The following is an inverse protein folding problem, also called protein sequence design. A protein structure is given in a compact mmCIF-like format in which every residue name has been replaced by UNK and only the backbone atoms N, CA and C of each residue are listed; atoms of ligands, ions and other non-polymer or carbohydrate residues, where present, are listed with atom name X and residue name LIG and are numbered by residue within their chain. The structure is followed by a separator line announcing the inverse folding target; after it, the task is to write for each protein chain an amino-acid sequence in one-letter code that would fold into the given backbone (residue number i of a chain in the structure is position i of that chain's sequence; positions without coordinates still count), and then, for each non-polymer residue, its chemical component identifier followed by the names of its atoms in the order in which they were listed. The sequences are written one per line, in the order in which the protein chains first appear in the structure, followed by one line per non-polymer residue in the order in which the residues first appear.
data_IF_099584707144
#
_entry.id   IF_099584707144
#
_cell.length_a   1.000
_cell.length_b   1.000
_cell.length_c   1.000
_cell.angle_alpha   90.00
_cell.angle_beta   90.00
_cell.angle_gamma   90.00
#
_symmetry.space_group_name_H-M   'P 1'
#
loop_
_entity.id
_entity.type
_entity.pdbx_description
1 polymer ?
#
# COMPACT_ATOMS: atom_id res chain seq x y z
N UNK A 1 -0.46 -10.88 10.11
CA UNK A 1 0.17 -10.41 9.37
C UNK A 1 -0.74 -9.56 8.89
N UNK A 2 -1.02 -8.16 8.94
CA UNK A 2 -2.16 -7.56 9.27
C UNK A 2 -1.46 -6.64 7.52
N UNK A 3 -2.23 -7.18 6.16
CA UNK A 3 -1.99 -6.19 5.25
C UNK A 3 -3.61 -5.62 4.73
N UNK A 4 -3.32 -4.80 4.05
CA UNK A 4 -4.36 -3.46 3.74
C UNK A 4 -4.07 -2.89 2.32
N UNK A 5 -4.65 -3.56 1.40
CA UNK A 5 -4.94 -3.03 -0.08
C UNK A 5 -5.45 -1.82 -0.33
N UNK A 6 -4.97 -0.77 -0.63
CA UNK A 6 -5.30 0.85 -1.22
C UNK A 6 -7.50 0.46 -1.55
N UNK A 7 -7.53 -0.26 -2.58
CA UNK A 7 -8.64 -0.64 -2.74
C UNK A 7 -9.64 -0.71 -1.94
N UNK A 8 -9.62 -1.48 -0.26
CA UNK A 8 -10.33 -1.51 1.13
C UNK A 8 -10.02 -0.43 1.42
N UNK A 9 -9.24 0.47 1.47
CA UNK A 9 -9.28 1.39 1.89
C UNK A 9 -10.13 2.69 1.62
N UNK A 10 -10.13 2.73 -0.11
CA UNK A 10 -10.63 3.77 -0.33
C UNK A 10 -11.88 3.80 -0.42
N UNK A 11 -12.83 2.42 -0.33
CA UNK A 11 -14.02 2.12 -0.22
C UNK A 11 -14.49 2.59 0.83
N UNK A 12 -13.57 2.89 2.16
CA UNK A 12 -14.33 3.22 3.27
C UNK A 12 -14.17 4.64 3.38
N UNK A 13 -13.61 5.48 2.40
CA UNK A 13 -13.60 7.29 2.53
C UNK A 13 -13.36 7.28 0.99
N UNK A 14 -15.09 8.02 0.67
CA UNK A 14 -15.06 8.26 -0.58
C UNK A 14 -14.24 9.60 -1.46
N UNK A 15 -13.46 10.40 -0.33
CA UNK A 15 -12.95 11.50 -0.73
C UNK A 15 -11.65 11.10 -1.19
N UNK A 16 -10.84 9.73 -1.37
CA UNK A 16 -10.11 8.92 -1.66
C UNK A 16 -10.31 8.24 -3.34
N UNK A 17 -11.33 8.33 -3.08
CA UNK A 17 -12.05 7.37 -4.32
C UNK A 17 -11.23 8.74 -5.91
N UNK A 18 -11.09 10.18 -5.66
CA UNK A 18 -10.48 10.78 -6.72
C UNK A 18 -9.32 10.79 -6.81
N UNK A 19 -8.42 10.42 -5.66
CA UNK A 19 -7.12 9.70 -5.93
C UNK A 19 -6.63 8.35 -6.64
N UNK A 20 -7.61 7.46 -6.81
CA UNK A 20 -7.50 5.93 -7.28
C UNK A 20 -6.82 6.34 -8.75
N UNK A 21 -6.36 5.44 -9.03
CA UNK A 21 -5.79 4.71 -10.70
C UNK A 21 -5.50 3.69 -10.85
N UNK A 22 -6.02 2.85 -11.64
CA UNK A 22 -5.47 1.61 -12.28
C UNK A 22 -4.28 1.51 -12.63
N UNK A 23 -3.65 0.54 -11.87
CA UNK A 23 -2.19 0.41 -12.03
C UNK A 23 -1.89 -1.41 -12.01
N UNK A 24 -1.53 -1.64 -13.40
CA UNK A 24 -1.25 -3.44 -13.78
C UNK A 24 -0.40 -3.80 -12.62
N UNK A 25 0.83 -3.44 -12.30
CA UNK A 25 1.79 -3.39 -11.37
C UNK A 25 1.19 -3.27 -9.85
N UNK A 26 0.05 -3.30 -9.50
CA UNK A 26 -1.07 -3.38 -8.03
C UNK A 26 -1.34 -5.04 -7.85
N UNK A 27 -1.38 -5.44 -6.71
CA UNK A 27 -1.91 -6.57 -6.33
C UNK A 27 -3.44 -6.44 -6.43
N UNK A 28 -3.90 -5.01 -6.08
CA UNK A 28 -5.68 -5.43 -6.38
C UNK A 28 -6.03 -4.24 -7.61
N UNK A 29 -5.32 -3.93 -8.79
CA UNK A 29 -4.92 -3.63 -9.67
C UNK A 29 -5.26 -1.67 -9.82
N UNK A 30 -5.15 -1.37 -8.16
CA UNK A 30 -5.77 -0.03 -7.90
C UNK A 30 -5.07 0.25 -7.36
N UNK A 31 -4.45 1.76 -7.67
CA UNK A 31 -3.57 2.30 -6.11
C UNK A 31 -3.71 4.25 -5.55
N UNK A 32 -3.45 3.94 -4.86
CA UNK A 32 -4.08 5.54 -4.42
C UNK A 32 -2.84 6.53 -5.16
N UNK A 33 -2.74 7.64 -5.81
CA UNK A 33 -1.79 8.56 -6.41
C UNK A 33 -2.08 10.00 -5.90
N UNK A 34 -1.84 10.42 -5.20
CA UNK A 34 -1.64 11.94 -4.87
C UNK A 34 -2.14 13.17 -5.88
N UNK A 35 -1.89 12.60 -6.96
CA UNK A 35 -1.92 13.79 -8.15
C UNK A 35 -1.45 14.93 -7.90
N UNK A 36 -0.22 15.33 -7.61
CA UNK A 36 -0.10 16.89 -7.15
C UNK A 36 -0.22 17.29 -5.86
N UNK A 37 -1.52 16.89 -5.52
CA UNK A 37 -1.90 17.14 -4.05
C UNK A 37 -1.31 16.44 -2.89
N UNK A 38 -2.11 17.66 -1.69
CA UNK A 38 -1.93 16.84 -0.42
C UNK A 38 -2.86 15.72 -0.83
N UNK A 39 -2.16 14.74 0.16
CA UNK A 39 -3.04 13.73 -0.11
C UNK A 39 -2.95 12.96 1.63
N UNK A 40 -4.05 12.20 2.49
CA UNK A 40 -4.17 11.97 3.95
C UNK A 40 -4.90 10.60 3.78
N UNK A 41 -4.27 9.91 4.20
CA UNK A 41 -4.64 8.37 4.03
C UNK A 41 -4.39 7.74 5.41
N UNK A 42 -5.67 8.03 5.84
CA UNK A 42 -5.99 7.56 7.55
C UNK A 42 -6.21 5.63 7.23
N UNK A 43 -5.43 5.15 8.28
CA UNK A 43 -5.95 3.40 8.31
C UNK A 43 -6.71 3.21 9.72
N UNK A 44 -6.92 1.51 9.74
CA UNK A 44 -7.46 1.36 10.58
C UNK A 44 -7.26 1.23 11.74
N UNK A 45 -8.13 1.51 13.05
CA UNK A 45 -7.40 1.23 14.32
C UNK A 45 -6.56 0.31 14.43
N UNK A 46 -5.44 0.23 15.27
CA UNK A 46 -4.65 -0.79 15.66
C UNK A 46 -4.64 -1.52 17.01
N UNK A 47 -5.14 -2.43 17.54
CA UNK A 47 -4.84 -3.16 18.52
C UNK A 47 -3.98 -3.51 19.25
N UNK A 48 -2.82 -3.13 18.79
CA UNK A 48 -1.50 -3.57 19.19
C UNK A 48 -1.00 -2.69 19.72
N UNK A 49 -0.17 -3.34 21.10
CA UNK A 49 0.59 -2.22 21.99
C UNK A 49 2.15 -2.16 21.45
N UNK A 50 3.12 -1.51 20.96
CA UNK A 50 4.68 -1.46 21.25
C UNK A 50 5.00 -0.70 19.89
N UNK A 51 6.18 -1.18 19.29
CA UNK A 51 7.27 -0.94 18.05
C UNK A 51 6.41 -2.04 17.30
N UNK A 52 6.04 -1.31 16.01
CA UNK A 52 5.29 -2.34 15.21
C UNK A 52 6.49 -1.44 14.02
N UNK A 53 6.72 -2.52 12.54
CA UNK A 53 7.18 -1.88 11.53
C UNK A 53 6.34 -2.01 10.66
N UNK A 54 5.86 -1.10 10.20
CA UNK A 54 4.94 -0.45 9.22
C UNK A 54 5.70 -0.59 7.59
N UNK A 55 5.12 -1.30 6.61
CA UNK A 55 5.81 -1.17 5.46
C UNK A 55 4.71 -0.94 4.39
N UNK A 56 4.96 -0.03 3.72
CA UNK A 56 4.09 0.78 2.14
C UNK A 56 5.12 0.06 1.26
N UNK A 57 4.27 -0.49 0.59
CA UNK A 57 4.71 -0.24 -1.24
C UNK A 57 3.93 0.82 -2.26
N UNK A 58 5.13 1.47 -2.07
CA UNK A 58 5.44 2.77 -2.97
C UNK A 58 5.90 3.30 -4.25
N UNK A 59 5.74 3.88 -4.72
CA UNK A 59 6.73 4.57 -6.38
C UNK A 59 6.47 6.04 -6.31
N UNK A 60 7.47 6.32 -6.08
CA UNK A 60 7.82 7.95 -5.86
C UNK A 60 8.03 8.57 -7.89
N UNK A 61 7.14 8.84 -8.13
CA UNK A 61 6.88 9.27 -9.69
C UNK A 61 7.74 10.71 -10.02
N UNK A 62 7.53 11.70 -8.84
CA UNK A 62 8.06 12.98 -9.20
C UNK A 62 8.00 13.72 -7.30
N UNK A 63 9.07 14.63 -7.59
CA UNK A 63 9.31 15.40 -6.27
C UNK A 63 8.76 16.80 -7.33
N UNK A 64 7.75 17.55 -6.64
CA UNK A 64 7.36 18.67 -7.02
C UNK A 64 7.91 19.80 -6.50
N UNK A 65 8.47 20.04 -5.07
CA UNK A 65 9.23 20.80 -4.44
C UNK A 65 10.10 20.36 -3.09
N UNK A 66 11.28 21.44 -2.85
CA UNK A 66 11.96 20.66 -1.64
C UNK A 66 11.21 20.93 -0.02
N UNK A 67 10.26 21.23 -0.16
CA UNK A 67 9.40 21.15 1.03
C UNK A 67 8.86 20.16 0.93
N UNK A 68 9.22 18.32 0.11
CA UNK A 68 8.62 17.90 0.11
C UNK A 68 8.59 16.82 1.28
N UNK A 69 7.27 16.03 1.72
CA UNK A 69 7.40 15.22 2.92
C UNK A 69 6.34 13.93 2.36
N UNK A 70 7.22 13.03 3.38
CA UNK A 70 5.90 11.95 3.58
C UNK A 70 5.43 11.74 5.07
N UNK A 71 5.01 11.83 5.87
CA UNK A 71 4.77 11.60 7.26
C UNK A 71 3.81 10.49 7.98
N UNK A 72 4.25 9.79 8.64
CA UNK A 72 3.39 8.57 9.27
C UNK A 72 3.02 9.59 11.02
N UNK A 73 1.67 9.73 10.59
CA UNK A 73 0.87 10.39 11.48
C UNK A 73 0.31 9.33 12.68
N UNK A 74 0.98 9.40 13.88
CA UNK A 74 0.07 8.77 14.94
C UNK A 74 -0.79 9.71 15.80
N UNK A 75 -1.54 9.33 16.50
CA UNK A 75 -2.81 9.98 17.49
C UNK A 75 -1.76 10.07 18.89
N UNK A 76 -0.90 10.48 18.73
CA UNK A 76 -0.19 10.92 20.26
C UNK A 76 1.05 11.28 20.33
N UNK A 77 1.47 12.03 21.21
CA UNK A 77 2.67 13.51 22.01
C UNK A 77 3.52 13.45 20.59
N UNK A 78 4.27 11.79 20.61
CA UNK A 78 5.32 11.38 19.42
C UNK A 78 5.45 11.66 18.15
N UNK A 79 4.55 12.47 17.53
CA UNK A 79 4.75 12.38 16.54
C UNK A 79 5.98 13.02 15.23
N UNK A 80 7.23 13.41 16.12
CA UNK A 80 7.91 14.06 15.45
C UNK A 80 8.90 13.57 14.78
N UNK A 81 8.82 12.44 14.90
CA UNK A 81 9.90 10.80 14.54
C UNK A 81 9.60 10.37 13.31
N UNK A 82 8.49 10.17 12.86
CA UNK A 82 8.51 9.39 11.77
C UNK A 82 8.01 10.43 10.48
N UNK A 83 8.98 11.91 9.73
CA UNK A 83 8.74 12.42 8.31
C UNK A 83 9.57 12.32 7.98
N UNK A 84 9.66 11.74 6.81
CA UNK A 84 10.59 11.40 5.78
C UNK A 84 10.35 13.11 4.88
N UNK A 85 11.57 13.82 4.66
CA UNK A 85 11.76 14.82 4.02
C UNK A 85 12.83 14.40 2.63
N UNK A 86 12.67 15.84 1.58
CA UNK A 86 13.12 15.69 0.41
C UNK A 86 14.64 15.01 0.44
N UNK A 87 15.69 15.11 1.41
CA UNK A 87 17.06 14.39 1.80
C UNK A 87 16.88 12.66 1.07
N UNK A 88 16.12 12.31 1.78
CA UNK A 88 15.38 10.68 2.01
C UNK A 88 14.55 10.73 0.25
N UNK A 89 13.70 11.43 0.54
CA UNK A 89 12.84 11.09 -0.92
C UNK A 89 13.02 11.62 -1.87
N UNK A 90 14.09 12.03 -2.07
CA UNK A 90 14.85 12.36 -3.25
C UNK A 90 15.70 10.88 -4.25
N UNK A 91 16.02 10.03 -3.05
CA UNK A 91 16.74 8.68 -3.05
C UNK A 91 16.08 7.84 -3.82
N UNK A 92 14.29 7.92 -3.72
CA UNK A 92 13.30 7.07 -3.96
C UNK A 92 12.35 7.55 -4.70
N UNK A 93 13.00 8.50 -5.13
CA UNK A 93 12.41 9.03 -6.95
C UNK A 93 12.73 8.08 -7.83
N UNK A 94 11.87 7.65 -9.12
CA UNK A 94 12.25 6.81 -10.02
C UNK A 94 13.22 5.72 -9.53
N UNK A 95 12.98 5.49 -8.49
CA UNK A 95 13.20 3.89 -8.22
C UNK A 95 12.45 2.81 -8.86
N UNK A 96 11.43 3.49 -9.27
CA UNK A 96 9.90 2.53 -9.13
C UNK A 96 9.15 1.91 -7.91
N UNK A 97 8.88 0.67 -7.97
CA UNK A 97 8.10 -0.19 -6.58
C UNK A 97 9.03 -0.54 -6.11
N UNK A 98 9.22 0.39 -4.64
CA UNK A 98 9.80 -0.93 -3.46
C UNK A 98 8.44 -1.14 -2.44
N UNK A 99 9.00 -1.73 -1.21
CA UNK A 99 8.46 -1.28 0.38
C UNK A 99 9.80 -0.83 0.67
N UNK A 100 9.02 0.35 1.19
CA UNK A 100 9.84 1.31 2.50
C UNK A 100 9.35 0.77 4.15
N UNK A 101 10.25 0.34 4.67
CA UNK A 101 10.18 -0.04 6.23
C UNK A 101 10.16 1.10 6.82
N UNK A 102 9.42 1.53 7.89
CA UNK A 102 9.75 2.64 8.85
C UNK A 102 9.08 1.56 10.23
N UNK A 103 10.17 1.85 11.53
CA UNK A 103 9.55 1.61 12.89
C UNK A 103 8.22 2.64 13.09
N UNK A 104 7.73 2.45 13.42
CA UNK A 104 6.41 3.49 14.61
C UNK A 104 6.06 2.94 15.89
N UNK A 105 6.25 3.60 16.49
CA UNK A 105 5.54 3.41 17.95
C UNK A 105 3.69 3.61 17.83
N UNK A 106 3.49 2.31 18.18
CA UNK A 106 1.60 2.23 18.50
C UNK A 106 1.32 1.90 19.95
N UNK A 107 0.76 3.19 20.40
CA UNK A 107 -0.10 2.75 21.87
C UNK A 107 -1.16 1.77 21.08
N UNK A 108 -1.47 1.29 22.48
CA UNK A 108 -2.95 0.16 22.54
C UNK A 108 -3.78 1.93 21.67
N UNK A 109 -5.17 1.22 20.66
CA UNK A 109 -5.61 1.66 20.07
C UNK A 109 -5.95 3.00 19.52
N UNK A 110 -4.56 2.94 18.91
CA UNK A 110 -3.72 4.20 18.01
C UNK A 110 -4.21 4.04 16.74
N UNK A 111 -4.86 4.97 15.80
CA UNK A 111 -4.84 5.52 14.69
C UNK A 111 -3.49 5.77 13.70
N UNK A 112 -3.15 5.20 12.72
CA UNK A 112 -2.38 5.56 12.10
C UNK A 112 -2.17 6.40 10.77
N UNK A 113 -2.06 7.52 10.65
CA UNK A 113 -2.34 7.92 8.91
C UNK A 113 -0.99 8.44 8.06
N UNK A 114 -1.40 8.43 7.14
CA UNK A 114 0.07 8.73 5.94
C UNK A 114 -0.34 10.07 5.35
N UNK A 115 0.77 11.18 5.42
CA UNK A 115 0.46 12.41 4.82
C UNK A 115 1.21 12.34 4.22
N UNK A 116 1.36 12.74 2.39
CA UNK A 116 2.05 13.17 1.61
C UNK A 116 1.74 14.74 0.98
N UNK A 117 2.74 15.18 0.91
CA UNK A 117 3.05 16.82 0.42
C UNK A 117 3.78 17.19 -0.62
N UNK A 118 3.85 17.19 -1.46
CA UNK A 118 4.58 18.29 -2.57
C UNK A 118 5.24 17.10 -3.56
N UNK A 119 4.83 15.95 -3.53
CA UNK A 119 4.94 14.59 -3.88
C UNK A 119 3.80 14.07 -4.78
N UNK A 120 4.55 13.92 -6.36
CA UNK A 120 3.61 12.73 -7.03
C UNK A 120 4.07 11.58 -6.49
N UNK A 121 3.40 10.61 -5.79
CA UNK A 121 3.67 9.26 -5.07
C UNK A 121 2.15 8.22 -5.51
N UNK A 122 2.50 7.39 -5.49
CA UNK A 122 1.69 5.88 -5.92
C UNK A 122 1.99 5.26 -4.74
N UNK A 123 1.19 4.39 -3.71
CA UNK A 123 0.77 3.68 -3.26
C UNK A 123 0.13 2.29 -2.97
N UNK A 124 0.17 1.45 -3.25
CA UNK A 124 -0.61 0.31 -3.63
C UNK A 124 -0.97 -0.79 -2.20
N UNK A 125 -0.41 -1.30 -1.26
CA UNK A 125 -0.77 -1.66 0.00
C UNK A 125 0.02 -1.31 0.81
N UNK A 126 -0.19 -1.72 2.28
CA UNK A 126 0.08 -1.14 3.36
C UNK A 126 0.23 -2.63 4.35
N UNK A 127 1.27 -3.00 4.96
CA UNK A 127 1.48 -4.29 5.96
C UNK A 127 2.55 -3.76 6.99
N UNK A 128 1.77 -4.47 8.29
CA UNK A 128 2.75 -4.73 9.27
C UNK A 128 3.61 -6.46 9.24
N UNK A 129 4.97 -6.08 9.66
CA UNK A 129 5.72 -6.71 9.74
C UNK A 129 6.78 -6.20 9.36
N UNK A 130 8.21 -6.88 9.64
CA UNK A 130 9.71 -6.66 9.08
C UNK A 130 9.99 -7.46 7.81
N UNK A 131 10.89 -6.85 7.38
CA UNK A 131 11.98 -7.00 6.59
C UNK A 131 13.55 -7.09 6.66
N UNK A 132 14.13 -7.33 6.24
CA UNK A 132 15.77 -7.53 6.18
C UNK A 132 16.14 -6.25 6.20
N UNK A 133 15.81 -5.51 5.26
CA UNK A 133 16.43 -4.18 4.86
C UNK A 133 15.13 -2.64 4.77
N UNK A 134 15.55 -1.70 5.08
CA UNK A 134 14.59 -0.78 5.48
C UNK A 134 14.08 -0.06 3.82
N UNK A 135 14.51 -0.53 2.40
CA UNK A 135 14.28 -0.38 1.14
C UNK A 135 14.44 -1.69 1.13
N UNK A 136 13.31 -1.87 0.02
CA UNK A 136 13.47 -3.65 -0.17
C UNK A 136 12.74 -3.26 -1.52
N UNK A 137 13.40 -3.83 -2.39
CA UNK A 137 13.04 -3.74 -4.23
C UNK A 137 12.02 -4.73 -3.94
N UNK A 138 10.95 -4.87 -4.69
CA UNK A 138 10.22 -5.43 -5.46
C UNK A 138 10.48 -6.35 -6.36
N UNK A 139 10.89 -7.51 -6.43
CA UNK A 139 11.21 -8.50 -7.75
C UNK A 139 9.69 -8.59 -7.92
N UNK A 140 9.60 -8.95 -9.48
CA UNK A 140 8.42 -9.01 -10.01
C UNK A 140 7.43 -9.25 -9.16
N UNK A 141 6.41 -9.18 -9.56
CA UNK A 141 4.98 -9.63 -8.67
C UNK A 141 4.51 -10.96 -9.05
N UNK A 142 5.01 -11.43 -9.53
CA UNK A 142 5.00 -13.31 -9.71
C UNK A 142 5.37 -13.52 -8.59
N UNK A 143 6.61 -12.94 -7.64
CA UNK A 143 7.40 -13.31 -6.54
C UNK A 143 6.81 -12.86 -5.29
N UNK A 144 5.49 -12.27 -5.18
CA UNK A 144 4.73 -11.38 -3.94
C UNK A 144 4.09 -12.57 -2.95
N UNK A 145 4.16 -14.02 -3.08
CA UNK A 145 4.04 -15.04 -2.26
C UNK A 145 4.10 -14.88 -0.89
N UNK A 146 4.95 -14.16 -0.50
CA UNK A 146 5.66 -14.31 1.00
C UNK A 146 4.43 -13.06 1.56
N UNK A 147 3.76 -12.67 0.82
CA UNK A 147 2.36 -11.15 1.13
C UNK A 147 1.34 -11.88 1.48
N UNK A 148 0.80 -13.29 0.56
CA UNK A 148 -0.32 -13.79 0.50
C UNK A 148 0.14 -15.55 0.13
N UNK A 149 0.30 -16.31 1.16
CA UNK A 149 1.04 -17.66 0.80
C UNK A 149 0.33 -18.32 -0.09
N UNK A 150 -1.22 -17.89 -0.29
CA UNK A 150 -1.96 -18.66 -1.18
C UNK A 150 -2.20 -18.07 -2.55
N UNK A 151 -1.25 -16.87 -2.56
CA UNK A 151 -1.08 -16.08 -4.04
C UNK A 151 -0.61 -17.13 -4.84
N UNK A 152 0.13 -17.90 -4.45
CA UNK A 152 0.56 -19.23 -5.74
C UNK A 152 -0.76 -19.63 -6.21
N UNK A 153 -1.26 -19.97 -5.25
CA UNK A 153 -2.35 -21.20 -5.46
C UNK A 153 -3.52 -20.65 -6.83
N UNK A 154 -4.22 -19.11 -6.37
CA UNK A 154 -4.40 -18.61 -7.04
C UNK A 154 -4.08 -18.57 -8.95
N UNK A 155 -2.39 -18.17 -8.64
CA UNK A 155 -2.08 -18.09 -9.76
C UNK A 155 -1.19 -19.61 -10.69
N UNK A 156 -1.21 -20.66 -10.01
CA UNK A 156 -0.15 -21.67 -10.53
C UNK A 156 -0.81 -22.80 -10.92
N UNK A 157 -2.41 -22.77 -11.69
CA UNK A 157 -2.70 -23.73 -12.26
C UNK A 157 -2.82 -23.22 -13.15
N UNK A 158 -2.52 -22.12 -14.09
CA UNK A 158 -2.07 -21.90 -15.83
C UNK A 158 -0.71 -22.03 -16.15
N UNK A 159 -0.36 -23.51 -17.18
CA UNK A 159 0.31 -23.74 -17.77
C UNK A 159 1.22 -22.23 -18.57
N UNK A 160 2.34 -22.26 -18.73
CA UNK A 160 3.18 -21.18 -19.31
C UNK A 160 2.67 -20.78 -20.61
N UNK A 161 2.00 -22.11 -21.48
CA UNK A 161 1.42 -21.80 -23.39
C UNK A 161 0.18 -21.06 -23.02
N UNK A 162 -0.56 -20.80 -21.49
CA UNK A 162 -1.98 -20.22 -21.75
C UNK A 162 -2.43 -19.39 -20.77
N UNK A 163 -1.10 -18.31 -20.68
CA UNK A 163 -1.12 -17.01 -20.01
C UNK A 163 -1.85 -16.05 -21.04
N UNK A 164 -1.81 -16.05 -21.95
CA UNK A 164 -2.27 -15.07 -23.13
C UNK A 164 -3.73 -15.33 -22.71
N UNK A 165 -4.40 -16.45 -22.03
CA UNK A 165 -5.64 -16.83 -22.76
C UNK A 165 -7.03 -16.99 -21.45
N UNK A 166 -5.93 -16.78 -19.94
CA UNK A 166 -6.88 -16.32 -18.99
C UNK A 166 -6.85 -14.93 -18.85
N UNK A 167 -8.09 -15.20 -18.85
CA UNK A 167 -9.91 -13.88 -18.58
C UNK A 167 -9.36 -12.76 -17.78
N UNK A 168 -9.91 -11.81 -18.90
CA UNK A 168 -10.14 -10.29 -19.01
C UNK A 168 -10.54 -10.42 -17.54
N UNK A 169 -10.12 -8.73 -16.79
CA UNK A 169 -10.39 -8.59 -15.34
C UNK A 169 -12.03 -8.33 -14.62
N UNK A 170 -12.76 -8.32 -16.28
CA UNK A 170 -14.52 -8.53 -15.60
C UNK A 170 -14.89 -9.61 -15.30
N UNK A 171 -14.38 -11.21 -15.52
CA UNK A 171 -14.54 -12.00 -15.56
C UNK A 171 -14.36 -12.05 -13.92
N UNK A 172 -13.27 -11.82 -13.24
CA UNK A 172 -13.05 -11.95 -11.72
C UNK A 172 -13.76 -10.51 -10.66
N UNK A 173 -14.17 -9.69 -11.18
CA UNK A 173 -14.95 -9.18 -10.84
C UNK A 173 -16.29 -9.57 -10.71
N UNK A 174 -16.99 -10.98 -11.30
CA UNK A 174 -17.90 -11.66 -11.14
C UNK A 174 -17.81 -12.63 -9.96
N UNK A 175 -16.76 -12.77 -9.69
CA UNK A 175 -16.72 -14.06 -8.75
C UNK A 175 -16.69 -13.54 -7.11
N UNK A 176 -16.80 -12.49 -6.98
CA UNK A 176 -16.97 -11.99 -5.66
C UNK A 176 -18.09 -10.83 -5.50
N UNK A 177 -19.25 -11.24 -6.13
CA UNK A 177 -20.63 -11.12 -6.12
C UNK A 177 -20.67 -11.30 -4.55
N UNK A 178 -21.79 -9.91 -4.13
CA UNK A 178 -21.43 -9.97 -2.84
C UNK A 178 -22.68 -10.59 -1.65
N UNK A 179 -22.74 -12.30 -2.74
CA UNK A 179 -23.71 -13.54 -2.08
C UNK A 179 -23.21 -14.55 -1.45
N UNK A 180 -21.72 -14.47 -1.82
CA UNK A 180 -20.68 -15.16 -0.78
C UNK A 180 -20.41 -14.51 0.65
N UNK A 181 -20.07 -13.57 0.68
CA UNK A 181 -19.80 -12.76 2.06
C UNK A 181 -21.21 -12.67 3.04
N UNK A 182 -22.48 -12.97 2.16
CA UNK A 182 -23.89 -12.87 2.78
C UNK A 182 -24.10 -14.54 3.59
N UNK A 183 -23.72 -15.42 2.82
CA UNK A 183 -23.83 -16.48 3.37
C UNK A 183 -23.28 -17.00 4.15
N UNK A 184 -22.31 -16.51 4.78
CA UNK A 184 -21.06 -16.80 6.21
C UNK A 184 -21.06 -15.74 7.11
N UNK A 185 -22.41 -15.65 7.93
CA UNK A 185 -22.70 -14.82 8.38
C UNK A 185 -23.97 -14.90 9.72
#
# INVERSE_FOLDING_TARGET
RNLYFISNLTNLNSELSQFQESDISSLSGLVLCSKNEKLRLDLPLLKNYGWIYLICKINVKKILSKDCSIKFILNNDYQKDYMLKHEVVSKLEELGWIEYQTPVYSPYNSQLSIEINSIEMQIDYIRFGSNANTITYIPDMSLMSYLLPDYHQFFSNVPETFKDKYFSRKEMENLLDLKDILNNL
#
